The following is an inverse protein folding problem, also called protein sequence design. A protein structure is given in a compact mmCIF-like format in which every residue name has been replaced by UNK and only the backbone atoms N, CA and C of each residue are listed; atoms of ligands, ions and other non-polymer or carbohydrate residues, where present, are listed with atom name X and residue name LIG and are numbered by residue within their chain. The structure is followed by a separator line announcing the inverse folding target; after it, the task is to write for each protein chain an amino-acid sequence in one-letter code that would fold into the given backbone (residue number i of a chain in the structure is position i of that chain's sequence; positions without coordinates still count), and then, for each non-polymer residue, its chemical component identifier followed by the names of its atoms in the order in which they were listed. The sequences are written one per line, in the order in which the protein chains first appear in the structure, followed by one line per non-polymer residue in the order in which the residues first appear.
data_IF_338747455548
#
_entry.id   IF_338747455548
#
_cell.length_a   1.000
_cell.length_b   1.000
_cell.length_c   1.000
_cell.angle_alpha   90.00
_cell.angle_beta   90.00
_cell.angle_gamma   90.00
#
_symmetry.space_group_name_H-M   'P 1'
#
loop_
_entity.id
_entity.type
_entity.pdbx_description
1 polymer ?
#
# COMPACT_ATOMS: atom_id res chain seq x y z
N UNK A 1 27.55 6.02 -11.62
CA UNK A 1 26.17 6.14 -12.52
C UNK A 1 25.49 7.04 -12.47
N UNK A 2 25.78 8.27 -12.48
CA UNK A 2 24.76 9.35 -11.95
C UNK A 2 23.58 9.22 -11.82
N UNK A 3 22.89 9.54 -10.22
CA UNK A 3 21.79 9.57 -9.78
C UNK A 3 20.66 10.69 -11.05
N UNK A 4 20.87 11.07 -11.88
CA UNK A 4 20.37 12.30 -12.56
C UNK A 4 19.60 11.54 -13.37
N UNK A 5 19.71 10.17 -14.18
CA UNK A 5 19.22 9.36 -15.14
C UNK A 5 17.58 8.86 -14.73
N UNK A 6 17.39 8.93 -13.19
CA UNK A 6 16.46 8.41 -12.46
C UNK A 6 15.22 9.06 -13.01
N UNK A 7 15.52 10.47 -12.88
CA UNK A 7 14.34 11.71 -12.72
C UNK A 7 14.61 12.27 -14.66
N UNK A 8 14.44 11.59 -15.87
CA UNK A 8 15.11 11.90 -16.91
C UNK A 8 13.48 12.26 -17.79
N UNK A 9 12.47 11.11 -17.13
CA UNK A 9 11.34 10.99 -17.37
C UNK A 9 10.18 9.81 -16.56
N UNK A 10 9.44 10.45 -16.47
CA UNK A 10 8.30 9.90 -15.81
C UNK A 10 7.95 8.21 -16.26
N UNK A 11 8.33 7.00 -15.89
CA UNK A 11 8.12 5.80 -16.44
C UNK A 11 6.56 5.46 -16.02
N UNK A 12 5.74 4.82 -16.16
CA UNK A 12 4.29 4.53 -16.38
C UNK A 12 4.57 3.70 -14.60
N UNK A 13 5.30 2.93 -14.33
CA UNK A 13 5.11 2.68 -12.90
C UNK A 13 5.06 3.68 -12.17
N UNK A 14 6.08 4.82 -12.30
CA UNK A 14 5.78 5.98 -11.65
C UNK A 14 4.79 6.82 -11.23
N UNK A 15 4.14 6.48 -12.61
CA UNK A 15 2.63 7.14 -12.47
C UNK A 15 1.30 6.06 -11.89
N UNK A 16 1.74 5.29 -12.25
CA UNK A 16 0.85 3.85 -11.23
C UNK A 16 1.18 3.96 -9.48
N UNK A 17 2.54 4.06 -9.53
CA UNK A 17 2.73 4.59 -7.78
C UNK A 17 2.08 5.80 -7.17
N UNK A 18 2.26 7.07 -7.87
CA UNK A 18 2.28 8.29 -7.40
C UNK A 18 0.17 8.47 -7.66
N UNK A 19 -0.46 7.37 -8.39
CA UNK A 19 -1.37 7.45 -8.40
C UNK A 19 -1.86 6.41 -7.41
N UNK A 20 -2.01 5.65 -6.98
CA UNK A 20 -1.98 4.81 -5.58
C UNK A 20 -2.15 6.03 -4.23
N UNK A 21 -0.84 6.27 -4.46
CA UNK A 21 -0.35 7.38 -2.95
C UNK A 21 -1.27 8.39 -2.96
N UNK A 22 -1.99 9.31 -3.94
CA UNK A 22 -2.61 10.44 -4.63
C UNK A 22 -4.30 9.95 -3.98
N UNK A 23 -4.46 8.71 -4.86
CA UNK A 23 -5.88 8.56 -4.29
C UNK A 23 -5.98 8.11 -2.74
N UNK A 24 -4.94 7.14 -1.99
CA UNK A 24 -4.98 6.45 -0.81
C UNK A 24 -5.12 8.51 0.23
N UNK A 25 -4.37 9.16 -0.24
CA UNK A 25 -3.90 10.38 0.44
C UNK A 25 -5.57 10.79 0.61
N UNK A 26 -6.25 10.80 -0.48
CA UNK A 26 -7.51 11.59 -0.59
C UNK A 26 -8.29 10.81 0.43
N UNK A 27 -8.73 9.86 0.15
CA UNK A 27 -9.63 8.82 0.98
C UNK A 27 -9.57 8.54 2.34
N UNK A 28 -7.75 8.20 3.29
CA UNK A 28 -7.27 8.46 3.98
C UNK A 28 -7.56 9.88 4.86
N UNK A 29 -7.57 11.13 4.49
CA UNK A 29 -7.92 12.52 4.82
C UNK A 29 -9.49 12.31 5.03
N UNK A 30 -10.49 12.00 4.34
CA UNK A 30 -12.17 11.97 4.23
C UNK A 30 -12.42 10.74 5.44
N UNK A 31 -11.29 9.80 5.84
CA UNK A 31 -11.59 9.37 6.70
C UNK A 31 -10.96 9.95 7.97
N UNK A 32 -9.86 10.77 8.25
CA UNK A 32 -9.46 10.50 9.59
C UNK A 32 -9.70 11.89 9.60
N UNK A 33 -10.21 13.69 9.06
CA UNK A 33 -10.87 14.78 8.99
C UNK A 33 -12.07 15.04 9.92
N UNK A 34 -13.11 13.67 9.36
CA UNK A 34 -14.15 14.28 11.32
C UNK A 34 -13.76 14.35 12.42
N UNK A 35 -13.01 13.39 12.31
CA UNK A 35 -12.65 12.75 13.81
C UNK A 35 -11.51 13.70 14.44
N UNK A 36 -9.90 13.86 13.83
CA UNK A 36 -9.52 14.72 14.08
C UNK A 36 -10.22 16.47 14.18
N UNK A 37 -10.87 16.85 12.78
CA UNK A 37 -11.97 18.19 13.50
C UNK A 37 -12.83 17.96 14.92
N UNK A 38 -13.44 17.22 15.42
CA UNK A 38 -13.71 16.70 16.51
C UNK A 38 -13.05 17.24 17.47
N UNK A 39 -11.64 16.85 17.93
CA UNK A 39 -10.67 16.86 18.74
C UNK A 39 -9.65 17.71 18.63
N UNK A 40 -10.27 18.90 17.76
CA UNK A 40 -9.34 20.17 17.64
C UNK A 40 -7.86 20.16 17.21
N UNK A 41 -8.13 19.15 15.91
CA UNK A 41 -6.43 18.29 15.65
C UNK A 41 -6.33 18.47 14.32
N UNK A 42 -4.92 18.80 14.17
CA UNK A 42 -4.79 18.61 12.45
C UNK A 42 -4.66 17.43 11.63
N UNK A 43 -4.48 17.59 10.39
CA UNK A 43 -3.48 15.92 10.03
C UNK A 43 -2.60 16.63 9.15
N UNK A 44 -1.63 15.45 8.62
CA UNK A 44 -0.42 15.25 8.13
C UNK A 44 -0.24 14.56 7.05
N UNK A 45 0.66 14.98 5.95
CA UNK A 45 0.91 14.63 5.09
C UNK A 45 2.86 14.11 5.06
N UNK A 46 3.48 13.59 5.09
CA UNK A 46 5.46 13.44 5.15
C UNK A 46 5.87 12.65 3.89
N UNK A 47 6.33 12.72 3.29
CA UNK A 47 7.00 12.42 2.43
C UNK A 47 8.83 12.44 2.91
N UNK A 48 9.42 11.95 3.15
CA UNK A 48 10.80 11.83 3.45
C UNK A 48 11.97 11.98 2.33
N UNK A 49 11.68 11.35 0.95
CA UNK A 49 12.27 11.44 0.07
C UNK A 49 12.14 11.57 -1.03
N UNK A 50 11.14 13.30 -1.05
CA UNK A 50 10.75 13.53 -1.80
C UNK A 50 10.56 14.23 -3.38
N UNK A 51 11.79 13.90 -3.32
CA UNK A 51 12.94 14.43 -5.30
C UNK A 51 12.58 15.72 -5.25
N UNK A 52 12.58 16.39 -6.85
CA UNK A 52 12.49 17.78 -7.16
C UNK A 52 11.22 17.90 -7.25
N UNK A 53 10.27 17.25 -7.36
CA UNK A 53 8.60 17.96 -7.55
C UNK A 53 8.35 18.07 -8.54
N UNK A 54 9.13 17.55 -9.79
CA UNK A 54 8.95 17.78 -11.06
C UNK A 54 9.67 17.02 -11.43
N UNK A 55 9.25 16.07 -12.72
CA UNK A 55 10.26 15.33 -13.59
C UNK A 55 10.65 16.14 -14.90
N UNK A 56 11.84 15.78 -15.37
CA UNK A 56 12.68 16.63 -16.52
C UNK A 56 11.54 16.77 -17.83
N UNK A 57 10.29 15.90 -17.94
CA UNK A 57 9.76 15.98 -18.56
C UNK A 57 8.58 16.80 -18.87
N UNK A 58 8.59 17.73 -17.13
CA UNK A 58 7.65 18.40 -16.37
C UNK A 58 6.54 17.91 -15.98
N UNK A 59 6.48 16.40 -16.05
CA UNK A 59 5.46 15.52 -15.50
C UNK A 59 5.42 15.86 -13.60
N UNK A 60 4.19 15.45 -13.00
CA UNK A 60 4.03 16.08 -11.21
C UNK A 60 4.76 14.90 -10.94
N UNK A 61 5.13 15.10 -9.58
CA UNK A 61 5.50 13.77 -9.07
C UNK A 61 4.63 13.69 -7.64
N UNK A 62 4.67 13.05 -6.67
CA UNK A 62 3.99 12.59 -5.91
C UNK A 62 3.54 13.88 -4.83
N UNK A 63 4.57 14.81 -4.71
CA UNK A 63 4.53 15.59 -3.55
C UNK A 63 3.52 16.78 -4.31
N UNK A 64 3.87 17.03 -5.20
CA UNK A 64 2.72 18.31 -6.15
C UNK A 64 1.29 17.64 -6.58
N UNK A 65 0.97 16.60 -6.61
CA UNK A 65 -0.20 15.67 -7.09
C UNK A 65 -0.99 16.20 -5.52
N UNK A 66 -0.22 15.90 -4.11
CA UNK A 66 -0.71 15.19 -2.96
C UNK A 66 -0.93 16.97 -2.45
N UNK A 67 -0.50 17.99 -3.00
CA UNK A 67 -0.54 19.57 -2.64
C UNK A 67 -1.77 20.02 -3.45
N UNK A 68 -1.93 19.57 -5.05
CA UNK A 68 -3.11 19.98 -5.57
C UNK A 68 -4.48 19.23 -5.30
N UNK A 69 -4.71 18.09 -4.69
CA UNK A 69 -5.64 17.40 -4.27
C UNK A 69 -6.24 18.19 -2.53
N UNK A 70 -4.93 18.73 -2.21
CA UNK A 70 -5.27 19.32 -1.06
C UNK A 70 -5.78 20.83 -0.90
N UNK A 71 -5.21 21.29 -2.33
CA UNK A 71 -5.93 22.65 -2.44
C UNK A 71 -7.52 22.78 -3.17
N UNK A 72 -7.73 21.02 -3.80
CA UNK A 72 -9.25 21.23 -3.96
C UNK A 72 -10.14 20.78 -3.05
N UNK A 73 -9.94 20.39 -2.13
CA UNK A 73 -10.86 19.95 -0.66
C UNK A 73 -10.72 21.26 0.42
N UNK A 74 -11.91 21.77 0.63
CA UNK A 74 -11.89 22.81 1.70
C UNK A 74 -11.18 22.28 3.09
N UNK A 75 -11.72 20.95 3.53
CA UNK A 75 -11.48 20.98 4.94
C UNK A 75 -9.79 20.34 4.91
N UNK A 76 -9.09 20.16 3.46
CA UNK A 76 -7.71 19.45 3.35
C UNK A 76 -6.88 20.99 3.57
N UNK A 77 -7.39 22.22 3.20
CA UNK A 77 -6.99 23.39 2.57
C UNK A 77 -6.27 24.30 4.11
N UNK A 78 -7.51 23.65 5.16
CA UNK A 78 -7.81 24.23 6.57
C UNK A 78 -6.90 23.46 7.51
N UNK A 79 -6.91 22.33 7.41
CA UNK A 79 -6.08 21.26 8.14
C UNK A 79 -4.66 20.62 8.06
N UNK A 80 -4.45 20.59 6.74
CA UNK A 80 -3.58 20.04 6.24
C UNK A 80 -2.21 20.32 6.53
N UNK A 81 -1.59 19.74 7.32
CA UNK A 81 0.22 20.00 7.50
C UNK A 81 1.13 18.59 6.53
N UNK A 82 2.21 19.78 5.63
CA UNK A 82 3.01 18.61 5.10
C UNK A 82 4.16 19.07 5.10
N UNK A 83 5.11 18.11 4.91
CA UNK A 83 6.91 18.34 5.27
C UNK A 83 6.84 17.24 4.10
N UNK A 84 7.76 17.86 3.68
CA UNK A 84 8.79 17.28 2.34
C UNK A 84 10.23 17.04 2.04
N UNK A 85 10.71 15.95 2.58
CA UNK A 85 12.45 16.23 3.08
C UNK A 85 13.25 15.25 1.64
N UNK A 86 14.49 15.31 1.35
CA UNK A 86 15.01 15.18 1.07
C UNK A 86 16.80 15.40 1.05
N UNK A 87 17.36 14.36 1.24
CA UNK A 87 18.91 14.21 1.31
C UNK A 87 19.58 15.26 0.34
N UNK A 88 19.51 15.87 -0.88
CA UNK A 88 19.93 16.42 -2.00
C UNK A 88 19.62 17.82 -1.60
N UNK A 89 20.49 19.02 -1.36
CA UNK A 89 19.66 20.15 -1.96
C UNK A 89 19.44 20.82 -2.76
N UNK A 90 19.63 20.44 -3.83
CA UNK A 90 19.26 20.44 -4.78
C UNK A 90 18.01 19.84 -5.39
N UNK A 91 17.07 18.60 -5.07
CA UNK A 91 16.10 18.31 -5.00
C UNK A 91 15.17 19.20 -4.41
N UNK A 92 15.62 19.40 -3.13
CA UNK A 92 14.90 20.23 -2.05
C UNK A 92 14.72 21.90 -2.84
N UNK A 93 15.64 22.65 -3.30
CA UNK A 93 15.63 23.65 -3.91
C UNK A 93 14.42 23.58 -5.36
N UNK A 94 14.71 22.46 -5.92
CA UNK A 94 13.61 22.22 -7.31
C UNK A 94 12.35 22.07 -6.73
N UNK A 95 12.24 21.07 -5.82
CA UNK A 95 10.84 20.97 -5.36
C UNK A 95 10.36 22.36 -4.45
N UNK A 96 10.71 23.13 -3.87
CA UNK A 96 10.22 24.41 -3.71
C UNK A 96 10.14 25.33 -4.66
N UNK A 97 10.85 25.59 -5.80
CA UNK A 97 10.15 26.41 -6.60
C UNK A 97 9.00 25.94 -7.77
N UNK A 98 8.83 23.98 -7.32
CA UNK A 98 7.70 23.60 -8.05
C UNK A 98 6.31 24.21 -7.35
N UNK A 99 6.48 24.28 -6.15
CA UNK A 99 5.06 24.38 -4.93
C UNK A 99 5.35 25.61 -5.28
N UNK A 100 6.21 26.27 -5.45
CA UNK A 100 5.63 28.25 -5.59
C UNK A 100 4.95 28.04 -6.79
N UNK A 101 5.09 27.50 -7.71
CA UNK A 101 4.17 27.43 -9.17
C UNK A 101 2.97 26.71 -9.00
N UNK A 102 2.33 26.23 -8.12
CA UNK A 102 1.25 25.77 -7.88
C UNK A 102 -0.16 26.79 -8.06
N UNK A 103 -0.74 26.54 -8.88
CA UNK A 103 -1.92 27.69 -8.69
C UNK A 103 -2.45 27.71 -7.40
N UNK A 104 -2.56 28.77 -6.56
CA UNK A 104 -3.78 28.31 -5.40
C UNK A 104 -2.71 28.01 -4.16
N UNK A 105 -2.04 27.65 -4.54
CA UNK A 105 -0.84 27.53 -3.04
C UNK A 105 -1.20 28.20 -1.94
N UNK A 106 -1.51 29.57 -1.75
CA UNK A 106 -1.66 30.02 -0.80
C UNK A 106 -2.87 30.09 -0.64
N UNK A 107 -4.05 29.76 -0.82
CA UNK A 107 -5.33 28.72 0.01
C UNK A 107 -5.32 28.08 0.87
N UNK A 108 -4.16 27.34 0.78
CA UNK A 108 -3.54 26.42 2.05
C UNK A 108 -3.38 27.22 3.43
N UNK A 109 -4.14 26.96 4.56
CA UNK A 109 -3.80 27.79 5.45
C UNK A 109 -2.29 27.29 6.15
N UNK A 110 -1.85 26.23 5.91
CA UNK A 110 -0.21 25.88 6.94
C UNK A 110 0.15 25.57 5.23
N UNK A 111 1.33 26.86 5.13
CA UNK A 111 2.46 26.45 4.24
C UNK A 111 3.06 25.38 4.12
N UNK A 112 3.37 24.59 3.03
CA UNK A 112 3.77 23.40 2.72
C UNK A 112 4.96 23.31 3.42
N UNK A 113 6.46 22.59 3.87
CA UNK A 113 7.52 22.81 4.63
C UNK A 113 8.25 21.58 3.64
N UNK A 114 9.44 22.35 3.17
CA UNK A 114 10.80 21.47 2.47
C UNK A 114 11.93 21.63 3.10
N UNK A 115 12.49 20.48 3.87
CA UNK A 115 13.66 20.24 4.80
C UNK A 115 15.11 19.32 3.87
N UNK A 116 16.08 19.70 4.17
CA UNK A 116 17.15 19.23 3.66
C UNK A 116 17.92 18.20 4.45
N UNK A 117 17.50 16.96 4.97
CA UNK A 117 18.19 16.39 5.83
C UNK A 117 18.42 15.05 5.85
N UNK A 118 19.25 14.21 6.01
CA UNK A 118 19.38 12.64 6.11
C UNK A 118 19.07 12.03 7.33
N UNK A 119 17.86 10.97 6.66
CA UNK A 119 17.21 10.44 7.67
C UNK A 119 17.94 9.52 8.21
N UNK A 120 17.36 9.57 9.94
CA UNK A 120 18.38 9.03 10.80
C UNK A 120 17.18 9.23 12.21
N UNK A 121 17.94 8.23 13.01
CA UNK A 121 16.76 8.08 14.29
C UNK A 121 16.63 9.53 14.98
N UNK A 122 17.49 10.40 15.26
CA UNK A 122 17.19 11.94 16.24
C UNK A 122 16.28 12.29 15.37
N UNK A 123 15.78 12.24 14.12
CA UNK A 123 15.39 13.78 13.31
C UNK A 123 13.36 13.64 13.33
N UNK A 124 13.38 12.32 13.42
CA UNK A 124 11.64 11.54 13.19
C UNK A 124 11.14 12.23 14.80
N UNK A 125 11.09 12.12 15.98
CA UNK A 125 10.46 12.73 16.96
C UNK A 125 9.34 13.42 16.60
N UNK A 126 9.81 14.77 16.10
CA UNK A 126 9.22 16.20 16.10
C UNK A 126 7.77 16.17 15.06
N UNK A 127 7.37 15.03 14.33
CA UNK A 127 6.12 14.71 13.46
C UNK A 127 5.06 13.93 14.16
N UNK A 128 5.04 13.40 15.52
CA UNK A 128 4.08 12.33 15.78
C UNK A 128 3.23 12.60 16.58
N UNK A 129 2.39 14.08 16.44
CA UNK A 129 1.40 14.46 17.35
C UNK A 129 0.37 14.97 16.67
N UNK A 130 0.06 14.39 15.21
CA UNK A 130 -0.81 14.52 14.74
C UNK A 130 -1.36 13.54 13.55
N UNK A 131 -2.24 12.76 13.39
CA UNK A 131 -3.04 11.56 12.31
C UNK A 131 -2.04 12.04 10.99
N UNK A 132 -1.29 11.13 10.24
CA UNK A 132 -0.10 11.34 9.66
C UNK A 132 0.06 10.23 8.63
N UNK A 133 -0.27 10.71 7.30
CA UNK A 133 -0.08 9.61 6.45
C UNK A 133 1.39 9.91 6.04
N UNK A 134 2.52 8.82 6.06
CA UNK A 134 3.50 8.72 5.99
C UNK A 134 3.68 7.83 4.08
N UNK A 135 4.37 8.99 3.47
CA UNK A 135 5.36 8.08 2.20
C UNK A 135 6.92 8.27 2.45
N UNK A 136 7.27 6.73 2.05
CA UNK A 136 8.85 6.46 2.28
C UNK A 136 9.49 5.82 0.93
N UNK A 137 10.11 6.95 0.16
CA UNK A 137 10.28 6.09 -1.48
C UNK A 137 11.56 6.51 -1.54
N UNK A 138 12.82 5.72 -0.80
CA UNK A 138 14.09 5.75 -0.93
C UNK A 138 14.35 5.67 -1.91
N UNK A 139 16.06 6.44 -2.32
CA UNK A 139 16.65 5.77 -3.54
C UNK A 139 17.18 4.52 -3.02
N UNK A 140 17.27 2.98 -3.73
CA UNK A 140 17.40 2.18 -2.78
C UNK A 140 16.36 1.54 -1.72
N UNK A 141 17.02 1.39 -0.56
CA UNK A 141 16.66 1.59 0.62
C UNK A 141 17.43 1.83 1.89
N UNK A 142 18.38 2.66 1.78
CA UNK A 142 19.04 3.19 2.30
C UNK A 142 18.12 4.11 3.40
N UNK A 143 18.49 3.95 4.79
CA UNK A 143 17.15 4.75 5.43
C UNK A 143 16.10 4.25 5.45
N UNK A 144 15.36 3.49 5.21
CA UNK A 144 14.04 2.52 5.57
C UNK A 144 14.81 1.29 6.90
N UNK A 145 13.72 1.48 7.16
CA UNK A 145 14.22 0.53 8.68
C UNK A 145 12.77 0.21 9.34
N UNK A 146 12.38 -1.32 9.72
CA UNK A 146 11.43 -1.64 11.03
C UNK A 146 11.14 -0.65 11.94
N UNK A 147 11.82 0.13 12.51
CA UNK A 147 12.11 1.01 13.49
C UNK A 147 11.46 2.29 12.80
N UNK A 148 11.89 2.35 11.68
CA UNK A 148 11.76 3.77 11.32
C UNK A 148 9.69 3.91 10.80
N UNK A 149 9.33 2.29 9.79
CA UNK A 149 8.09 2.13 9.47
C UNK A 149 7.10 2.34 10.88
N UNK A 150 7.80 1.16 12.23
CA UNK A 150 7.14 1.03 13.26
C UNK A 150 6.85 2.89 14.31
N UNK A 151 7.33 3.32 14.52
CA UNK A 151 7.82 5.04 14.59
C UNK A 151 6.58 5.90 14.26
N UNK A 152 6.46 5.49 12.49
CA UNK A 152 5.47 6.33 12.12
C UNK A 152 4.37 5.79 12.10
N UNK A 153 3.88 4.60 12.00
CA UNK A 153 2.37 4.17 12.00
C UNK A 153 1.93 3.41 13.69
N UNK A 154 2.65 3.90 15.00
CA UNK A 154 2.45 3.49 15.81
C UNK A 154 1.27 4.19 16.65
N UNK A 155 0.71 5.60 16.04
CA UNK A 155 -0.30 6.57 16.46
C UNK A 155 -1.60 6.46 15.79
N UNK A 156 -2.50 6.37 16.67
CA UNK A 156 -3.52 6.71 16.03
C UNK A 156 -3.90 7.61 14.39
N UNK A 157 -4.64 7.29 13.29
CA UNK A 157 -4.62 7.66 12.32
C UNK A 157 -3.69 7.57 11.70
N UNK A 158 -2.35 7.03 11.45
CA UNK A 158 -1.06 7.22 11.32
C UNK A 158 -0.77 5.79 10.58
N UNK A 159 -0.75 5.98 8.86
CA UNK A 159 -0.57 5.05 7.93
C UNK A 159 0.37 5.58 7.54
N UNK A 160 1.43 4.04 6.36
CA UNK A 160 2.27 4.35 5.58
C UNK A 160 2.06 3.43 4.60
N UNK A 161 2.96 4.54 3.40
CA UNK A 161 3.48 3.60 1.98
C UNK A 161 4.92 4.24 2.12
N UNK A 162 5.34 2.60 1.79
CA UNK A 162 7.13 2.49 1.58
C UNK A 162 7.28 2.23 0.08
N UNK A 163 8.22 2.17 -0.29
CA UNK A 163 9.10 1.52 -1.77
C UNK A 163 9.82 0.79 -1.40
N UNK A 164 9.33 -0.40 -1.33
CA UNK A 164 10.79 -1.87 -1.44
C UNK A 164 11.68 -2.10 -2.56
N UNK A 165 12.57 -2.18 -2.92
CA UNK A 165 13.18 -1.72 -4.22
C UNK A 165 13.74 -3.32 -4.00
N UNK A 166 13.00 -4.27 -4.15
CA UNK A 166 13.43 -5.77 -4.24
C UNK A 166 14.82 -6.02 -5.01
N UNK A 167 14.82 -5.60 -6.40
CA UNK A 167 15.79 -5.92 -7.14
C UNK A 167 17.45 -5.76 -6.30
N UNK A 168 17.17 -5.00 -5.43
CA UNK A 168 18.68 -3.62 -4.90
C UNK A 168 18.88 -4.58 -3.75
N UNK A 169 17.21 -5.28 -2.69
CA UNK A 169 17.40 -5.53 -1.68
C UNK A 169 18.33 -6.98 -1.85
N UNK A 170 17.69 -7.84 -3.26
CA UNK A 170 18.03 -9.21 -3.40
C UNK A 170 19.17 -9.47 -3.84
N UNK A 171 19.59 -8.18 -4.37
CA UNK A 171 21.21 -8.07 -4.55
C UNK A 171 22.11 -8.36 -3.57
N UNK A 172 21.74 -7.31 -2.47
CA UNK A 172 22.42 -6.84 -1.70
C UNK A 172 21.96 -8.19 0.04
N UNK A 173 21.46 -8.56 0.00
CA UNK A 173 20.99 -9.43 0.88
C UNK A 173 22.22 -10.58 1.37
N UNK A 174 23.43 -10.13 0.53
CA UNK A 174 24.54 -11.25 1.21
C UNK A 174 25.67 -10.51 1.15
N UNK A 175 25.48 -8.95 0.84
CA UNK A 175 26.61 -8.26 0.58
C UNK A 175 26.89 -8.14 2.10
N UNK A 176 28.23 -8.26 2.84
CA UNK A 176 28.66 -7.70 4.05
C UNK A 176 29.27 -6.16 4.06
N UNK A 177 29.08 -5.01 3.37
CA UNK A 177 29.22 -3.65 3.13
C UNK A 177 27.58 -3.19 3.54
N UNK A 178 27.14 -3.94 3.42
CA UNK A 178 25.54 -3.15 3.54
C UNK A 178 24.80 -3.89 4.56
N UNK A 179 25.77 -4.78 5.24
CA UNK A 179 24.93 -5.36 5.90
C UNK A 179 23.61 -4.89 7.09
N UNK A 180 24.26 -4.16 7.94
CA UNK A 180 23.32 -3.25 8.87
C UNK A 180 22.40 -2.37 8.26
N UNK A 181 22.13 -2.15 7.27
CA UNK A 181 20.89 -1.72 6.51
C UNK A 181 19.88 -2.95 6.08
N UNK A 182 20.57 -4.47 5.72
CA UNK A 182 19.77 -4.95 5.36
C UNK A 182 18.74 -5.96 7.31
N UNK A 183 19.90 -5.51 7.97
CA UNK A 183 19.23 -5.95 9.38
C UNK A 183 18.69 -5.08 9.98
N UNK A 184 18.49 -3.32 10.02
CA UNK A 184 17.45 -2.71 10.13
C UNK A 184 16.28 -3.08 9.15
N UNK A 185 16.35 -3.88 8.24
CA UNK A 185 15.12 -3.41 7.25
C UNK A 185 14.13 -4.89 7.72
N UNK A 186 14.68 -5.76 8.16
CA UNK A 186 14.07 -6.90 8.71
C UNK A 186 14.00 -7.39 10.02
N UNK A 187 15.43 -6.74 10.60
CA UNK A 187 15.54 -7.45 11.87
C UNK A 187 16.81 -8.18 11.94
N UNK A 188 17.72 -8.42 12.56
CA UNK A 188 18.90 -9.19 11.99
C UNK A 188 18.66 -10.66 12.15
N UNK A 189 18.04 -11.17 13.09
CA UNK A 189 17.54 -12.31 13.15
C UNK A 189 16.32 -13.27 11.84
N UNK A 190 15.85 -12.28 11.34
CA UNK A 190 15.14 -12.95 9.93
C UNK A 190 16.45 -12.57 9.09
N UNK A 191 16.75 -11.33 9.24
CA UNK A 191 17.87 -10.88 7.83
C UNK A 191 19.04 -12.76 7.98
N UNK A 192 19.28 -12.62 9.18
CA UNK A 192 20.30 -14.03 8.89
C UNK A 192 19.66 -15.62 8.43
N UNK A 193 18.57 -16.08 8.73
CA UNK A 193 17.20 -16.47 8.16
C UNK A 193 17.23 -16.52 6.94
N UNK A 194 16.73 -15.88 6.14
CA UNK A 194 16.66 -15.41 4.43
C UNK A 194 17.93 -15.60 3.81
N UNK A 195 18.90 -15.05 4.34
CA UNK A 195 20.39 -15.33 3.97
C UNK A 195 20.26 -16.55 3.32
N UNK A 196 20.39 -17.28 4.57
CA UNK A 196 20.41 -19.06 4.49
C UNK A 196 19.47 -19.75 3.62
N UNK A 197 18.54 -19.92 3.62
CA UNK A 197 17.64 -19.99 2.82
C UNK A 197 17.24 -19.82 1.24
N UNK A 198 17.34 -18.33 1.02
CA UNK A 198 17.88 -17.69 -0.47
C UNK A 198 18.69 -18.65 -0.82
N UNK A 199 19.89 -19.11 -0.58
CA UNK A 199 21.00 -19.96 -1.38
C UNK A 199 20.36 -21.46 -1.80
N UNK A 200 19.57 -21.80 -2.05
CA UNK A 200 18.20 -23.38 -1.96
C UNK A 200 17.47 -22.51 -2.90
N UNK A 201 16.69 -21.38 -3.50
CA UNK A 201 15.56 -20.97 -3.41
C UNK A 201 15.98 -20.82 -5.57
N UNK A 202 14.84 -20.46 -6.23
CA UNK A 202 14.38 -20.58 -7.36
C UNK A 202 14.43 -18.91 -7.44
N UNK A 203 14.65 -18.34 -8.56
CA UNK A 203 14.23 -16.97 -8.93
C UNK A 203 12.56 -16.00 -7.81
N UNK A 204 11.67 -17.04 -8.86
CA UNK A 204 10.51 -16.77 -7.92
C UNK A 204 9.99 -16.88 -6.42
N UNK A 205 10.71 -18.12 -5.86
CA UNK A 205 10.73 -18.47 -4.95
C UNK A 205 11.40 -17.37 -3.95
N UNK A 206 12.80 -16.97 -4.18
CA UNK A 206 13.22 -15.77 -3.21
C UNK A 206 11.97 -14.40 -3.35
N UNK A 207 11.71 -14.23 -4.00
CA UNK A 207 10.41 -12.84 -3.76
C UNK A 207 9.86 -13.27 -3.37
N UNK A 208 9.02 -14.65 -3.10
CA UNK A 208 7.79 -14.44 -2.40
C UNK A 208 8.56 -14.70 -0.83
N UNK A 209 9.55 -15.08 -0.53
CA UNK A 209 10.38 -15.73 0.47
C UNK A 209 10.75 -14.06 0.87
N UNK A 210 11.30 -12.99 0.49
CA UNK A 210 11.71 -11.66 0.56
C UNK A 210 10.60 -10.76 1.18
N UNK A 211 9.43 -11.01 0.61
CA UNK A 211 8.21 -10.46 0.83
C UNK A 211 7.27 -10.79 2.05
N UNK A 212 7.67 -11.90 1.86
CA UNK A 212 6.80 -12.95 3.43
C UNK A 212 7.89 -12.09 4.24
N UNK A 213 8.64 -12.30 4.68
CA UNK A 213 10.14 -12.09 5.62
C UNK A 213 9.65 -10.74 5.93
N UNK A 214 9.70 -9.79 5.11
CA UNK A 214 9.17 -8.20 5.68
C UNK A 214 7.96 -7.97 6.28
N UNK A 215 7.13 -9.00 5.78
CA UNK A 215 5.56 -8.62 5.90
C UNK A 215 5.42 -9.17 7.67
N UNK A 216 6.01 -10.81 7.75
CA UNK A 216 6.17 -11.15 8.64
C UNK A 216 6.82 -10.16 10.00
N UNK A 217 8.18 -9.53 9.93
CA UNK A 217 8.72 -9.05 10.68
C UNK A 217 8.29 -7.41 10.91
N UNK A 218 7.19 -6.77 9.87
CA UNK A 218 6.06 -5.63 10.48
C UNK A 218 4.48 -6.36 11.50
N UNK A 219 4.56 -7.69 11.12
CA UNK A 219 3.14 -8.18 11.67
C UNK A 219 3.71 -8.20 12.84
N UNK A 220 4.83 -8.79 13.28
CA UNK A 220 5.62 -9.05 15.23
C UNK A 220 5.93 -7.82 15.62
N UNK A 221 5.96 -5.91 14.98
CA UNK A 221 6.09 -5.15 15.79
C UNK A 221 4.59 -4.79 15.90
N UNK A 222 3.66 -5.76 16.18
CA UNK A 222 1.60 -5.50 16.42
C UNK A 222 1.35 -4.92 14.80
N UNK A 223 1.78 -4.44 13.46
CA UNK A 223 1.37 -4.04 12.75
C UNK A 223 0.57 -5.07 11.99
N UNK A 224 -0.68 -5.37 11.86
CA UNK A 224 -1.70 -6.48 11.58
C UNK A 224 -1.63 -6.09 10.04
N UNK A 225 -1.54 -4.80 9.76
CA UNK A 225 -2.31 -4.15 8.20
C UNK A 225 -0.98 -4.16 6.88
N UNK A 226 -0.40 -5.15 6.19
CA UNK A 226 0.39 -5.24 5.34
C UNK A 226 0.08 -5.63 4.16
N UNK A 227 0.13 -4.54 2.85
CA UNK A 227 -0.55 -5.03 2.18
C UNK A 227 0.83 -4.86 0.74
N UNK A 228 1.15 -5.34 0.27
CA UNK A 228 2.17 -5.41 -0.77
C UNK A 228 1.35 -5.34 -2.30
N UNK A 229 1.71 -4.32 -2.96
CA UNK A 229 1.71 -4.41 -4.28
C UNK A 229 3.12 -4.45 -5.22
N UNK A 230 2.72 -5.65 -6.68
CA UNK A 230 4.16 -5.61 -7.09
C UNK A 230 4.37 -5.04 -8.79
N UNK A 231 5.45 -4.56 -8.81
CA UNK A 231 5.64 -3.76 -9.98
C UNK A 231 6.93 -4.70 -10.77
N UNK A 232 6.02 -5.34 -12.01
CA UNK A 232 6.91 -5.55 -13.04
C UNK A 232 7.52 -4.47 -13.72
N UNK A 233 9.06 -5.47 -14.24
CA UNK A 233 10.08 -4.89 -14.98
C UNK A 233 9.64 -4.89 -16.66
N UNK A 234 9.67 -3.78 -17.11
CA UNK A 234 8.72 -3.17 -18.62
C UNK A 234 9.41 -4.27 -19.58
N UNK A 235 10.37 -5.00 -19.88
CA UNK A 235 11.47 -5.58 -20.80
C UNK A 235 11.46 -6.84 -20.44
N UNK A 236 11.49 -7.29 -18.83
CA UNK A 236 11.89 -8.35 -18.55
C UNK A 236 10.90 -9.02 -17.27
N UNK A 237 10.31 -10.09 -17.42
CA UNK A 237 9.49 -10.80 -16.59
C UNK A 237 9.84 -10.89 -14.71
N UNK A 238 10.22 -10.30 -14.86
CA UNK A 238 10.90 -10.10 -12.97
C UNK A 238 10.32 -8.86 -12.86
N UNK A 239 10.14 -8.92 -11.36
CA UNK A 239 10.15 -7.83 -10.56
C UNK A 239 10.94 -6.81 -9.93
N UNK A 240 10.60 -5.92 -10.18
CA UNK A 240 11.43 -4.58 -10.02
C UNK A 240 11.26 -4.28 -8.45
N UNK A 241 10.29 -3.94 -7.94
CA UNK A 241 9.95 -3.17 -7.15
C UNK A 241 8.36 -3.74 -6.53
N UNK A 242 8.10 -3.31 -5.14
CA UNK A 242 6.85 -3.48 -4.38
C UNK A 242 6.11 -2.16 -3.50
N UNK A 243 5.27 -1.87 -3.75
CA UNK A 243 4.77 -0.50 -3.04
C UNK A 243 4.16 -1.27 -1.65
N UNK A 244 4.57 -1.56 -0.26
CA UNK A 244 3.85 -1.56 0.70
C UNK A 244 2.96 -0.42 1.52
N UNK A 245 1.93 -0.73 1.56
CA UNK A 245 1.09 -0.36 2.75
C UNK A 245 1.04 -0.84 3.92
N UNK A 246 1.63 -0.25 5.08
CA UNK A 246 1.53 -0.71 6.29
C UNK A 246 0.57 0.20 7.21
N UNK A 247 -0.73 -0.15 7.81
CA UNK A 247 -1.45 0.63 8.54
C UNK A 247 -2.03 -0.53 10.33
N UNK A 248 -2.66 -0.11 11.39
CA UNK A 248 -3.08 -0.28 12.17
C UNK A 248 -4.36 -0.50 12.32
N UNK A 249 -5.40 0.18 10.88
CA UNK A 249 -6.37 0.82 10.98
C UNK A 249 -6.89 -0.30 9.69
N UNK A 250 -7.91 -1.22 10.06
CA UNK A 250 -8.61 -2.23 8.61
C UNK A 250 -9.25 -1.64 8.03
N UNK A 251 -10.11 0.08 8.36
CA UNK A 251 -10.49 0.54 7.26
C UNK A 251 -9.79 0.96 6.36
N UNK A 252 -8.80 1.46 6.62
CA UNK A 252 -7.05 1.86 5.80
C UNK A 252 -7.28 0.75 4.68
N UNK A 253 -6.80 0.16 5.71
CA UNK A 253 -6.66 -1.62 4.49
C UNK A 253 -7.76 -2.22 3.53
N UNK A 254 -9.09 -1.64 3.74
CA UNK A 254 -10.13 -2.27 2.72
C UNK A 254 -9.78 -0.92 2.00
N UNK A 255 -9.48 0.16 2.11
CA UNK A 255 -9.44 1.41 1.47
C UNK A 255 -8.66 0.69 0.04
N UNK A 256 -6.71 0.91 0.40
CA UNK A 256 -5.52 0.44 0.08
C UNK A 256 -6.16 -0.75 -1.01
N UNK A 257 -6.61 -1.69 -0.39
CA UNK A 257 -6.68 -3.11 -1.03
C UNK A 257 -7.66 -2.77 -2.33
N UNK A 258 -8.89 -1.76 -2.13
CA UNK A 258 -9.55 -1.34 -3.33
C UNK A 258 -9.18 -0.27 -4.43
N UNK A 259 -7.62 0.46 -4.19
CA UNK A 259 -7.36 1.28 -5.08
C UNK A 259 -6.55 0.25 -5.62
N UNK A 260 -5.39 -0.12 -4.86
CA UNK A 260 -4.67 -1.24 -5.29
C UNK A 260 -5.10 -2.57 -6.55
N UNK A 261 -6.42 -2.64 -6.12
CA UNK A 261 -7.03 -3.52 -6.83
C UNK A 261 -7.69 -3.03 -8.42
N UNK A 262 -7.95 -1.60 -8.34
CA UNK A 262 -8.06 -0.98 -9.74
C UNK A 262 -6.90 -0.69 -10.35
N UNK A 263 -5.83 -0.58 -9.59
CA UNK A 263 -4.04 -0.09 -10.61
C UNK A 263 -3.60 -1.96 -11.11
N UNK A 264 -4.16 -2.76 -10.91
CA UNK A 264 -3.82 -4.39 -11.18
C UNK A 264 -4.06 -4.24 -12.88
N UNK A 265 -3.05 -4.65 -13.18
CA UNK A 265 -2.84 -5.26 -14.67
C UNK A 265 -4.15 -6.22 -15.24
N UNK A 266 -4.09 -6.58 -13.82
CA UNK A 266 -5.18 -8.15 -14.11
C UNK A 266 -5.53 -8.56 -13.27
N UNK A 267 -7.20 -9.48 -13.36
CA UNK A 267 -8.08 -10.06 -12.84
C UNK A 267 -8.08 -11.37 -13.58
N UNK A 268 -8.19 -12.26 -12.59
CA UNK A 268 -9.11 -13.87 -12.62
C UNK A 268 -10.19 -14.06 -11.90
N UNK A 269 -11.00 -14.35 -12.73
CA UNK A 269 -12.59 -14.24 -12.21
C UNK A 269 -12.96 -13.56 -11.81
N UNK A 270 -12.58 -12.02 -11.71
CA UNK A 270 -12.53 -10.77 -10.77
C UNK A 270 -11.57 -10.36 -9.54
N UNK A 271 -10.83 -11.50 -8.96
CA UNK A 271 -10.07 -11.26 -8.47
C UNK A 271 -8.91 -10.69 -8.87
N UNK A 272 -8.37 -9.68 -8.14
CA UNK A 272 -7.24 -8.87 -8.94
C UNK A 272 -5.63 -9.32 -8.31
N UNK A 273 -4.92 -8.89 -9.20
CA UNK A 273 -3.46 -9.55 -8.94
C UNK A 273 -2.64 -8.65 -8.01
N UNK A 274 -2.81 -8.05 -7.83
CA UNK A 274 -2.47 -6.85 -6.62
C UNK A 274 -0.99 -6.42 -7.62
N UNK A 275 -1.04 -6.62 -9.06
CA UNK A 275 0.67 -6.27 -9.69
C UNK A 275 0.49 -5.37 -10.68
N UNK A 276 1.42 -4.30 -10.70
CA UNK A 276 1.35 -3.86 -12.02
C UNK A 276 2.43 -4.39 -13.13
N UNK A 277 1.74 -5.01 -14.40
CA UNK A 277 2.65 -5.57 -15.82
C UNK A 277 2.77 -4.65 -17.25
N UNK A 278 3.08 -3.57 -17.30
CA UNK A 278 3.19 -3.07 -18.66
C UNK A 278 3.06 -3.97 -19.81
N UNK A 279 3.88 -5.08 -19.87
CA UNK A 279 4.01 -6.09 -20.83
C UNK A 279 2.29 -7.07 -20.79
N UNK A 280 1.22 -6.80 -19.70
CA UNK A 280 0.17 -7.58 -20.01
C UNK A 280 -0.94 -7.27 -20.63
N UNK A 281 -0.84 -5.90 -21.17
CA UNK A 281 -1.93 -4.61 -22.16
C UNK A 281 -1.58 -5.35 -23.25
N UNK A 282 -0.64 -5.92 -23.47
CA UNK A 282 -0.40 -6.65 -24.72
C UNK A 282 -1.23 -8.44 -24.89
N UNK A 283 -0.97 -9.24 -23.78
CA UNK A 283 -1.33 -10.63 -24.25
C UNK A 283 -2.06 -10.75 -22.87
N UNK A 284 -3.15 -10.93 -23.33
CA UNK A 284 -4.06 -11.95 -22.15
C UNK A 284 -3.63 -13.79 -21.83
N UNK A 285 -2.92 -13.61 -20.92
CA UNK A 285 -2.14 -15.21 -20.51
C UNK A 285 -4.01 -16.43 -20.52
N UNK A 286 -3.53 -16.84 -21.78
CA UNK A 286 -4.07 -18.32 -22.09
C UNK A 286 -3.95 -19.50 -21.06
N UNK A 287 -3.14 -19.32 -20.19
CA UNK A 287 -2.33 -20.66 -18.99
C UNK A 287 -2.59 -19.83 -17.64
N UNK A 288 -3.27 -19.71 -16.83
CA UNK A 288 -3.98 -19.99 -15.93
C UNK A 288 -4.80 -20.82 -15.23
N UNK A 289 -4.16 -22.06 -14.71
CA UNK A 289 -5.37 -23.27 -14.69
C UNK A 289 -5.82 -22.80 -12.93
N UNK A 290 -5.61 -21.79 -12.15
CA UNK A 290 -6.41 -21.33 -11.09
C UNK A 290 -7.64 -20.61 -11.07
N UNK A 291 -8.91 -21.05 -10.38
CA UNK A 291 -9.97 -20.87 -10.40
C UNK A 291 -9.98 -20.00 -9.22
N UNK A 292 -9.64 -18.52 -8.89
CA UNK A 292 -9.48 -18.17 -7.87
C UNK A 292 -10.56 -18.04 -6.68
N UNK A 293 -12.03 -17.74 -7.31
CA UNK A 293 -13.17 -17.65 -6.91
C UNK A 293 -13.58 -18.64 -6.68
N UNK A 294 -13.29 -20.10 -7.30
CA UNK A 294 -13.48 -21.26 -6.31
C UNK A 294 -13.11 -21.83 -5.37
N UNK A 295 -11.68 -21.20 -5.09
CA UNK A 295 -10.60 -21.63 -4.00
C UNK A 295 -11.65 -20.62 -2.83
N UNK A 296 -11.80 -19.19 -3.70
CA UNK A 296 -12.10 -18.59 -2.46
C UNK A 296 -13.59 -19.27 -1.21
N UNK A 297 -14.47 -19.80 -2.22
CA UNK A 297 -15.78 -20.30 -2.27
C UNK A 297 -15.39 -21.48 -1.00
N UNK A 298 -14.45 -22.63 -1.09
CA UNK A 298 -13.82 -23.55 -0.54
C UNK A 298 -13.61 -23.27 0.74
N UNK A 299 -12.58 -21.94 0.92
CA UNK A 299 -11.91 -22.02 1.68
C UNK A 299 -13.30 -20.93 2.73
N UNK A 300 -14.14 -20.25 1.95
CA UNK A 300 -15.23 -19.86 3.17
C UNK A 300 -16.13 -20.90 3.76
N UNK A 301 -16.37 -21.98 3.48
CA UNK A 301 -17.38 -23.63 3.78
C UNK A 301 -16.13 -23.63 4.41
N UNK A 302 -14.78 -24.03 4.70
CA UNK A 302 -14.02 -24.62 5.53
C UNK A 302 -13.85 -23.58 6.77
N UNK A 303 -13.58 -22.54 6.69
CA UNK A 303 -13.13 -21.80 7.62
C UNK A 303 -14.37 -21.14 8.67
N UNK A 304 -15.81 -21.16 7.92
CA UNK A 304 -16.76 -20.66 8.63
C UNK A 304 -17.97 -21.80 8.77
N UNK A 305 -17.40 -23.03 8.43
CA UNK A 305 -18.59 -24.16 9.03
C UNK A 305 -19.49 -23.57 10.23
N UNK A 306 -20.55 -24.54 9.83
CA UNK A 306 -21.28 -24.16 11.47
C UNK A 306 -21.55 -23.01 11.63
N UNK A 307 -21.60 -21.94 11.57
CA UNK A 307 -21.28 -20.14 12.15
C UNK A 307 -22.43 -19.60 11.34
N UNK A 308 -23.07 -18.61 11.98
CA UNK A 308 -23.72 -17.48 11.19
C UNK A 308 -23.15 -16.51 11.66
N UNK A 309 -22.82 -15.56 10.97
CA UNK A 309 -21.76 -14.22 10.59
C UNK A 309 -22.43 -13.29 9.37
N UNK A 310 -21.89 -12.04 9.44
CA UNK A 310 -22.47 -11.38 8.39
C UNK A 310 -21.11 -10.89 7.38
N UNK A 311 -21.84 -10.52 5.98
CA UNK A 311 -20.89 -10.57 5.08
C UNK A 311 -19.76 -9.92 5.68
N UNK A 312 -20.08 -8.56 6.40
CA UNK A 312 -18.66 -7.72 6.91
C UNK A 312 -17.70 -8.12 7.78
N UNK A 313 -18.23 -9.34 8.28
CA UNK A 313 -17.69 -10.17 9.52
C UNK A 313 -16.78 -10.90 8.64
N UNK A 314 -16.89 -11.57 7.91
CA UNK A 314 -16.91 -12.81 6.81
C UNK A 314 -15.31 -12.10 6.40
N UNK A 315 -15.62 -10.89 5.54
CA UNK A 315 -14.40 -10.28 4.72
C UNK A 315 -13.43 -9.43 6.44
N UNK A 316 -14.16 -9.11 7.27
CA UNK A 316 -12.98 -8.56 7.80
C UNK A 316 -12.06 -9.44 8.35
N UNK A 317 -12.37 -11.04 8.58
CA UNK A 317 -11.61 -11.85 9.49
C UNK A 317 -10.92 -12.37 8.54
N UNK A 318 -11.42 -13.07 7.34
CA UNK A 318 -10.41 -13.69 6.26
C UNK A 318 -9.85 -12.95 5.48
N UNK A 319 -9.79 -11.94 4.78
CA UNK A 319 -9.35 -10.84 4.09
C UNK A 319 -7.63 -10.56 4.09
N UNK A 320 -7.48 -10.56 5.65
CA UNK A 320 -6.06 -10.43 5.66
C UNK A 320 -4.92 -10.93 5.35
N UNK A 321 -3.89 -10.32 4.31
CA UNK A 321 -2.56 -11.30 3.35
C UNK A 321 -3.19 -12.23 2.24
N UNK A 322 -4.38 -11.90 1.79
CA UNK A 322 -5.12 -12.58 0.63
C UNK A 322 -5.78 -12.10 -0.92
N UNK A 323 -5.66 -12.06 -1.32
CA UNK A 323 -5.58 -11.28 -2.58
C UNK A 323 -7.26 -11.25 -3.15
N UNK A 324 -7.67 -11.16 -2.22
CA UNK A 324 -9.15 -11.18 -2.45
C UNK A 324 -9.99 -9.75 -1.74
N UNK A 325 -10.72 -8.94 -2.63
CA UNK A 325 -11.47 -7.73 -2.54
C UNK A 325 -12.63 -8.47 -1.79
N UNK A 326 -13.39 -7.10 -0.92
CA UNK A 326 -14.66 -7.60 -0.44
C UNK A 326 -15.39 -7.38 -1.86
N UNK A 327 -15.52 -7.06 -3.25
CA UNK A 327 -16.53 -7.90 -4.26
C UNK A 327 -16.31 -9.27 -4.32
N UNK A 328 -15.31 -9.93 -4.45
CA UNK A 328 -14.76 -11.46 -4.46
C UNK A 328 -15.60 -12.06 -3.50
N UNK A 329 -15.87 -11.59 -1.93
CA UNK A 329 -16.27 -11.95 -1.06
C UNK A 329 -18.13 -12.04 -1.77
N UNK A 330 -18.17 -10.96 -1.98
CA UNK A 330 -20.15 -10.91 -2.50
C UNK A 330 -20.49 -12.13 -3.61
N UNK A 331 -19.41 -12.01 -4.27
CA UNK A 331 -19.64 -12.74 -5.40
C UNK A 331 -19.82 -14.51 -5.32
N UNK A 332 -18.59 -14.66 -4.19
CA UNK A 332 -18.45 -16.10 -4.10
C UNK A 332 -19.83 -16.43 -3.04
N UNK A 333 -20.32 -15.82 -1.99
CA UNK A 333 -21.03 -15.70 -0.88
C UNK A 333 -22.95 -15.86 -2.43
N UNK A 334 -22.44 -15.12 -3.12
CA UNK A 334 -23.84 -15.17 -4.00
C UNK A 334 -23.84 -16.90 -5.00
N UNK A 335 -23.03 -16.92 -5.08
CA UNK A 335 -22.66 -18.98 -5.68
C UNK A 335 -22.81 -19.14 -4.86
N UNK A 336 -22.23 -19.24 -3.61
CA UNK A 336 -22.15 -20.23 -2.96
C UNK A 336 -24.06 -20.62 -2.08
N UNK A 337 -24.71 -19.81 -2.02
CA UNK A 337 -26.03 -19.47 -1.84
C UNK A 337 -26.56 -20.39 -3.08
N UNK A 338 -26.44 -19.63 -4.07
CA UNK A 338 -27.50 -20.24 -5.43
C UNK A 338 -26.84 -21.96 -5.93
N UNK A 339 -25.62 -22.23 -5.16
CA UNK A 339 -25.60 -23.47 -4.90
C UNK A 339 -26.31 -24.23 -3.79
N UNK A 340 -27.02 -23.46 -2.93
CA UNK A 340 -27.60 -24.30 -1.90
C UNK A 340 -26.44 -24.50 -0.94
N UNK A 341 -25.62 -24.16 -0.88
CA UNK A 341 -24.61 -24.68 0.09
C UNK A 341 -24.13 -23.46 1.23
N UNK A 342 -24.95 -22.47 1.17
CA UNK A 342 -25.08 -21.67 2.46
C UNK A 342 -26.62 -20.63 2.35
N UNK A 343 -27.10 -20.59 3.69
CA UNK A 343 -28.91 -19.74 3.48
C UNK A 343 -27.74 -18.26 4.05
N UNK A 344 -28.73 -17.54 3.60
CA UNK A 344 -28.74 -15.83 4.16
C UNK A 344 -29.93 -14.78 4.53
N UNK A 345 -29.48 -14.59 5.09
CA UNK A 345 -30.92 -13.49 5.98
C UNK A 345 -30.40 -11.81 5.77
N UNK A 346 -31.55 -11.17 5.10
CA UNK A 346 -32.76 -12.25 4.19
C UNK A 346 -32.72 -12.12 3.16
N UNK A 347 -33.25 -13.57 2.91
CA UNK A 347 -33.50 -14.35 1.68
C UNK A 347 -33.17 -13.59 0.43
N UNK A 348 -32.82 -13.85 -0.39
CA UNK A 348 -32.32 -13.57 -2.01
C UNK A 348 -33.53 -12.62 -2.04
N UNK A 349 -34.98 -13.65 -2.02
CA UNK A 349 -35.82 -12.46 -2.76
C UNK A 349 -36.86 -11.35 -2.06
N UNK A 350 -35.59 -11.18 -0.93
CA UNK A 350 -36.24 -10.02 0.36
C UNK A 350 -34.79 -9.06 -0.36
N UNK A 351 -33.61 -9.44 -1.05
CA UNK A 351 -32.97 -8.47 -1.24
C UNK A 351 -32.87 -8.03 -2.49
N UNK A 352 -32.02 -6.93 -3.11
CA UNK A 352 -31.76 -6.45 -3.96
C UNK A 352 -31.41 -7.05 -5.08
N UNK A 353 -31.71 -7.63 -6.23
CA UNK A 353 -31.34 -8.32 -7.24
C UNK A 353 -29.51 -8.41 -7.45
N UNK A 354 -28.85 -9.92 -7.55
CA UNK A 354 -27.34 -10.07 -7.64
C UNK A 354 -26.91 -8.71 -6.47
N UNK A 355 -27.29 -8.59 -5.17
CA UNK A 355 -26.76 -7.79 -4.08
C UNK A 355 -26.45 -8.92 -2.69
N UNK A 356 -25.25 -9.02 -2.58
CA UNK A 356 -24.98 -9.39 -1.33
C UNK A 356 -24.31 -8.28 -0.18
N UNK A 357 -25.22 -7.63 0.45
CA UNK A 357 -25.04 -6.25 1.65
C UNK A 357 -24.27 -6.73 2.20
N UNK A 358 -23.15 -5.81 3.34
CA UNK A 358 -22.34 -5.97 4.09
C UNK A 358 -23.00 -6.59 5.51
N UNK A 359 -24.32 -6.27 5.62
CA UNK A 359 -25.24 -6.57 6.82
C UNK A 359 -26.03 -8.03 6.65
N UNK A 360 -26.05 -8.38 5.76
CA UNK A 360 -26.48 -10.10 5.26
C UNK A 360 -26.26 -11.08 6.31
N UNK A 361 -26.79 -12.12 6.84
CA UNK A 361 -25.97 -13.00 7.94
C UNK A 361 -25.93 -13.95 6.67
N UNK A 362 -25.18 -14.91 6.72
CA UNK A 362 -24.59 -15.74 5.84
C UNK A 362 -24.97 -16.99 6.90
N UNK A 363 -25.56 -18.05 7.23
CA UNK A 363 -25.54 -18.86 7.70
C UNK A 363 -25.14 -20.89 7.16
N UNK A 364 -23.63 -21.20 7.24
CA UNK A 364 -22.78 -21.98 6.40
C UNK A 364 -23.40 -23.17 7.60
N UNK A 365 -23.12 -24.41 6.67
CA UNK A 365 -23.64 -25.54 7.45
C UNK A 365 -22.68 -26.08 8.40
N UNK A 366 -22.78 -27.38 9.18
CA UNK A 366 -21.62 -27.46 10.17
C UNK A 366 -21.15 -28.62 8.95
N UNK A 367 -19.75 -28.88 9.23
CA UNK A 367 -18.76 -29.86 8.73
C UNK A 367 -19.33 -30.84 8.58
N UNK A 368 -19.67 -31.27 7.20
CA UNK A 368 -20.28 -32.91 7.04
C UNK A 368 -18.63 -33.75 7.15
#
# INVERSE_FOLDING_TARGET
MSNDSFFDEQKEQSLVKARIVEKYFWAWAKVIIPTAKKAGSKIAYIDLFAGPGRYKDGSKSTPIKVLETAISDPDMRNMLKTLFNDANSEHTYSLQEAINQIPDINNLKYKPQVTNFEIGEKNLEIFFHVPTLFFLDPYGYKGLSLNLIYSVVKNWGCDCLFFFNYNRINMDLTNAIVEDNINDLFGKQKADKIRQELKLMTSENREIAIIKTICDALKEMDIEYVQPFRFKHEKKKRTSHHLIFVSKDKRGYKIIKDIMAKESSYQNQGVPSFEYNPATYRQLSLFESSNPLDELEQMLLDEFAGKTITMQEIYMQHNVGRSYISKNYKTALINLETQGKITAEPPVNERRKNTFGDSVKVIFPPKQ
#
